data_IF_545293409544
#
_entry.id   IF_545293409544
#
_cell.length_a   1.000
_cell.length_b   1.000
_cell.length_c   1.000
_cell.angle_alpha   90.00
_cell.angle_beta   90.00
_cell.angle_gamma   90.00
#
_symmetry.space_group_name_H-M   'P 1'
#
loop_
_entity.id
_entity.type
_entity.pdbx_description
1 polymer ?
#
# COMPACT_ATOMS: atom_id res chain seq x y z
N UNK A 1 -11.98 8.71 -9.27
CA UNK A 1 -11.30 7.60 -9.23
C UNK A 1 -12.84 6.55 -8.70
N UNK A 2 -13.45 5.60 -9.43
CA UNK A 2 -14.15 5.00 -9.27
C UNK A 2 -15.26 4.33 -7.65
N UNK A 3 -15.70 4.31 -7.76
CA UNK A 3 -16.54 4.34 -6.43
C UNK A 3 -15.83 3.12 -5.53
N UNK A 4 -15.78 2.27 -6.27
CA UNK A 4 -15.74 0.67 -5.43
C UNK A 4 -13.63 0.63 -4.93
N UNK A 5 -13.04 1.33 -5.56
CA UNK A 5 -11.51 1.73 -5.02
C UNK A 5 -11.68 2.63 -4.16
N UNK A 6 -12.03 3.33 -3.70
CA UNK A 6 -12.31 4.25 -3.21
C UNK A 6 -13.26 3.93 -1.31
N UNK A 7 -14.10 2.88 -1.69
CA UNK A 7 -14.41 2.08 -0.80
C UNK A 7 -13.69 1.03 -0.02
N UNK A 8 -12.94 0.34 -1.20
CA UNK A 8 -12.11 -0.38 -0.50
C UNK A 8 -11.34 -0.10 0.57
N UNK A 9 -9.91 1.02 -0.52
CA UNK A 9 -9.28 2.06 0.61
C UNK A 9 -10.32 2.20 1.96
N UNK A 10 -10.88 2.83 2.24
CA UNK A 10 -11.75 3.27 3.38
C UNK A 10 -11.93 2.03 4.35
N UNK A 11 -12.46 0.56 3.67
CA UNK A 11 -12.35 -0.71 4.21
C UNK A 11 -11.12 -1.16 5.04
N UNK A 12 -10.02 -1.08 4.59
CA UNK A 12 -8.38 -1.47 4.45
C UNK A 12 -8.08 -0.50 5.53
N UNK A 13 -8.20 0.67 5.09
CA UNK A 13 -7.87 1.54 6.64
C UNK A 13 -8.82 1.26 7.90
N UNK A 14 -9.71 1.20 7.98
CA UNK A 14 -10.37 0.51 8.68
C UNK A 14 -10.01 -0.41 9.31
N UNK A 15 -9.43 -1.77 8.86
CA UNK A 15 -9.14 -2.90 8.96
C UNK A 15 -7.35 -2.64 9.88
N UNK A 16 -6.73 -1.96 9.15
CA UNK A 16 -5.38 -1.72 9.93
C UNK A 16 -5.51 -0.91 10.40
N UNK A 17 -6.89 -0.42 10.45
CA UNK A 17 -7.23 0.47 12.73
C UNK A 17 -7.31 -0.12 13.71
N UNK A 18 -8.19 -1.22 13.15
CA UNK A 18 -8.81 -2.59 14.52
C UNK A 18 -7.57 -3.08 14.48
N UNK A 19 -6.47 -3.99 13.59
CA UNK A 19 -5.29 -4.74 14.06
C UNK A 19 -4.43 -3.88 14.71
N UNK A 20 -3.94 -2.58 14.54
CA UNK A 20 -3.14 -1.56 14.85
C UNK A 20 -3.69 -1.60 16.27
N UNK A 21 -4.99 -1.31 16.88
CA UNK A 21 -5.61 -1.31 17.94
C UNK A 21 -5.28 -3.06 18.78
N UNK A 22 -5.68 -3.34 18.18
CA UNK A 22 -5.45 -5.02 18.85
C UNK A 22 -3.62 -5.38 19.36
N UNK A 23 -2.84 -4.31 18.87
CA UNK A 23 -1.78 -4.84 19.40
C UNK A 23 -1.35 -3.74 20.66
N UNK A 24 -2.24 -2.34 20.63
CA UNK A 24 -1.75 -1.60 21.78
C UNK A 24 -2.57 -1.78 22.54
N UNK A 25 -4.27 -2.19 22.32
CA UNK A 25 -5.01 -2.67 23.58
C UNK A 25 -5.62 -4.18 22.74
N UNK A 26 -4.73 -4.95 23.58
CA UNK A 26 -5.14 -6.55 23.64
C UNK A 26 -6.83 -6.78 23.54
N UNK A 27 -7.26 -7.29 22.68
CA UNK A 27 -8.74 -7.73 22.96
C UNK A 27 -8.62 -8.90 23.93
N UNK A 28 -9.55 -9.28 24.77
CA UNK A 28 -10.16 -10.20 25.40
C UNK A 28 -9.72 -11.27 25.04
N UNK A 29 -9.31 -12.45 25.59
CA UNK A 29 -9.66 -14.20 25.08
C UNK A 29 -9.25 -14.60 23.79
N UNK A 30 -9.72 -15.65 23.53
CA UNK A 30 -8.83 -16.16 21.95
C UNK A 30 -8.99 -15.05 20.77
N UNK A 31 -9.75 -14.27 20.71
CA UNK A 31 -9.65 -12.94 19.54
C UNK A 31 -8.42 -12.51 19.22
N UNK A 32 -7.55 -12.00 20.39
CA UNK A 32 -6.20 -11.60 20.89
C UNK A 32 -5.20 -12.21 19.84
N UNK A 33 -5.25 -13.90 20.09
CA UNK A 33 -4.36 -14.66 19.12
C UNK A 33 -4.63 -14.69 17.79
N UNK A 34 -5.69 -14.68 17.36
CA UNK A 34 -6.41 -14.74 16.21
C UNK A 34 -6.06 -13.14 15.41
N UNK A 35 -6.51 -12.37 15.69
CA UNK A 35 -6.29 -11.25 15.54
C UNK A 35 -4.67 -10.70 15.21
N UNK A 36 -3.56 -11.26 16.14
CA UNK A 36 -2.14 -11.02 16.25
C UNK A 36 -1.98 -11.85 14.77
N UNK A 37 -1.78 -13.17 14.43
CA UNK A 37 -1.82 -14.14 13.66
C UNK A 37 -2.05 -13.67 12.48
N UNK A 38 -3.67 -12.98 12.15
CA UNK A 38 -4.07 -11.89 11.16
C UNK A 38 -3.51 -11.17 10.77
N UNK A 39 -2.75 -10.27 11.70
CA UNK A 39 -2.05 -9.07 11.46
C UNK A 39 -0.10 -9.27 11.00
N UNK A 40 0.25 -10.74 11.58
CA UNK A 40 1.08 -11.43 11.39
C UNK A 40 1.60 -11.33 9.60
N UNK A 41 0.48 -12.33 9.49
CA UNK A 41 0.22 -12.62 8.10
C UNK A 41 0.00 -11.65 6.97
N UNK A 42 -0.79 -10.55 7.25
CA UNK A 42 -0.97 -9.57 6.67
C UNK A 42 0.52 -8.39 6.43
N UNK A 43 0.98 -8.50 7.53
CA UNK A 43 2.39 -7.89 7.51
C UNK A 43 3.15 -8.28 5.97
N UNK A 44 3.08 -9.55 6.16
CA UNK A 44 4.35 -10.52 5.67
C UNK A 44 3.78 -10.67 4.39
N UNK A 45 2.83 -10.53 3.94
CA UNK A 45 2.17 -10.25 2.41
C UNK A 45 2.32 -9.19 1.90
N UNK A 46 2.12 -8.12 2.58
CA UNK A 46 2.21 -6.44 2.36
C UNK A 46 3.70 -6.56 1.92
N UNK A 47 4.46 -7.32 3.03
CA UNK A 47 6.11 -7.10 2.87
C UNK A 47 6.66 -8.24 1.70
N UNK A 48 5.91 -8.91 1.47
CA UNK A 48 6.38 -10.04 0.01
C UNK A 48 5.88 -9.31 -1.24
N UNK A 49 4.98 -8.62 -0.98
CA UNK A 49 3.93 -7.76 -2.02
C UNK A 49 4.83 -7.07 -2.19
N UNK A 50 5.42 -5.72 -1.34
CA UNK A 50 6.28 -4.48 -1.79
C UNK A 50 8.17 -5.28 -2.64
N UNK A 51 7.87 -6.21 -1.51
CA UNK A 51 9.74 -6.67 -1.75
C UNK A 51 9.43 -6.86 -3.55
N UNK A 52 8.75 -7.96 -3.91
CA UNK A 52 8.47 -8.52 -5.36
C UNK A 52 7.92 -7.15 -6.25
N UNK A 53 7.54 -6.24 -5.33
CA UNK A 53 7.52 -4.83 -6.63
C UNK A 53 8.99 -3.90 -6.57
N UNK A 54 9.45 -4.07 -5.79
CA UNK A 54 10.90 -3.59 -5.49
C UNK A 54 12.15 -4.03 -6.22
N UNK A 55 11.89 -5.33 -6.46
CA UNK A 55 13.01 -6.10 -7.06
C UNK A 55 12.25 -6.34 -8.81
N UNK A 56 11.11 -6.53 -9.02
CA UNK A 56 10.92 -6.82 -10.83
C UNK A 56 10.35 -5.25 -11.31
N UNK A 57 10.13 -4.38 -10.11
CA UNK A 57 9.56 -3.33 -11.07
C UNK A 57 10.30 -1.59 -11.25
N UNK A 58 11.38 -1.92 -10.35
CA UNK A 58 11.86 -0.79 -9.51
C UNK A 58 12.79 0.05 -10.98
N UNK A 59 13.61 -0.83 -11.74
CA UNK A 59 13.91 -0.44 -12.83
C UNK A 59 12.91 0.53 -14.38
N UNK A 60 11.97 -0.20 -13.87
CA UNK A 60 11.14 0.74 -14.88
C UNK A 60 10.33 1.32 -14.69
N UNK A 61 9.82 1.85 -13.42
CA UNK A 61 8.90 2.84 -12.79
C UNK A 61 9.80 3.78 -11.71
N UNK A 62 9.12 5.28 -12.37
CA UNK A 62 9.27 6.10 -11.69
C UNK A 62 8.63 6.28 -10.04
N UNK A 63 9.73 5.90 -9.18
CA UNK A 63 9.30 5.42 -7.95
C UNK A 63 9.49 6.68 -6.73
N UNK A 64 8.18 6.89 -6.02
CA UNK A 64 8.55 8.16 -4.40
C UNK A 64 8.71 7.37 -3.37
N UNK A 65 8.94 8.18 -2.60
CA UNK A 65 8.94 7.98 -1.23
C UNK A 65 8.09 7.32 -0.38
N UNK A 66 7.03 8.47 -1.17
CA UNK A 66 5.44 7.78 -0.80
C UNK A 66 4.86 6.77 -1.16
N UNK A 67 5.37 6.40 -2.36
CA UNK A 67 4.69 4.90 -2.97
C UNK A 67 5.02 3.53 -2.07
N UNK A 68 6.21 3.42 -1.19
CA UNK A 68 5.97 2.49 -0.02
C UNK A 68 5.46 2.41 0.68
N UNK A 69 4.87 3.55 1.15
CA UNK A 69 3.59 3.49 2.02
C UNK A 69 2.56 3.32 1.44
N UNK A 70 2.06 3.25 0.58
CA UNK A 70 1.05 3.01 -0.29
C UNK A 70 0.91 1.55 -0.20
N UNK A 71 1.70 0.96 -0.75
CA UNK A 71 2.08 -0.60 -1.02
C UNK A 71 2.01 -1.12 0.62
N UNK A 72 2.40 -0.58 1.42
CA UNK A 72 2.36 -1.42 2.78
C UNK A 72 0.95 -1.29 3.60
N UNK A 73 0.45 -0.09 3.23
CA UNK A 73 -1.27 0.10 3.94
C UNK A 73 -2.19 0.13 3.04
N UNK A 74 -1.77 -0.27 1.96
CA UNK A 74 -3.47 -0.31 0.85
C UNK A 74 -2.86 -1.78 -0.31
N UNK A 75 -1.00 -2.63 0.27
CA UNK A 75 -1.31 -3.63 -1.08
C UNK A 75 -1.39 -3.00 -2.12
N UNK A 76 -1.94 -4.18 -2.84
CA UNK A 76 -2.35 -4.24 -4.59
C UNK A 76 -3.16 -2.90 -4.70
N UNK A 77 -3.94 -2.30 -4.03
CA UNK A 77 -4.36 -0.81 -4.55
C UNK A 77 -4.09 0.33 -4.46
N UNK A 78 -3.04 0.03 -3.28
CA UNK A 78 -1.89 0.69 -3.26
C UNK A 78 -0.97 1.12 -4.74
N UNK A 79 -0.46 -0.35 -4.79
CA UNK A 79 0.20 -0.61 -6.27
C UNK A 79 -0.85 0.10 -7.36
N UNK A 80 -1.63 -0.60 -8.02
CA UNK A 80 -2.61 0.14 -8.98
C UNK A 80 -2.75 1.43 -8.73
N UNK A 81 -2.85 2.31 -7.77
CA UNK A 81 -2.92 3.46 -7.43
C UNK A 81 -1.34 4.42 -8.07
N UNK A 82 -0.34 3.49 -7.50
CA UNK A 82 1.50 4.53 -8.20
C UNK A 82 1.47 3.80 -9.62
N UNK A 83 0.58 2.76 -10.26
CA UNK A 83 0.63 2.32 -11.80
C UNK A 83 0.21 3.11 -12.79
N UNK A 84 -1.54 3.94 -12.51
CA UNK A 84 -1.98 4.85 -12.67
C UNK A 84 -1.38 6.16 -13.16
N UNK A 85 -0.55 6.55 -11.92
CA UNK A 85 0.09 7.57 -11.69
C UNK A 85 1.22 7.76 -12.52
N UNK A 86 2.07 6.66 -13.33
CA UNK A 86 3.26 6.58 -13.90
C UNK A 86 3.03 7.59 -15.26
N UNK A 87 2.08 7.29 -16.21
CA UNK A 87 1.41 8.21 -17.48
C UNK A 87 1.88 9.60 -17.15
N UNK A 88 1.34 10.32 -15.94
CA UNK A 88 1.22 11.29 -15.59
C UNK A 88 2.63 11.82 -15.25
N UNK A 89 3.50 11.41 -14.46
CA UNK A 89 4.55 11.31 -13.87
C UNK A 89 5.66 11.64 -15.19
N UNK A 90 5.53 10.62 -16.01
CA UNK A 90 6.35 10.43 -17.24
C UNK A 90 6.42 11.38 -18.45
N UNK A 91 4.54 12.24 -18.62
CA UNK A 91 4.35 13.34 -19.10
C UNK A 91 4.73 15.35 -18.12
N UNK A 92 5.02 14.77 -17.02
CA UNK A 92 5.78 16.17 -16.25
C UNK A 92 6.80 16.32 -16.37
N UNK A 93 7.64 15.22 -16.52
CA UNK A 93 9.51 15.28 -16.84
C UNK A 93 9.73 15.64 -18.07
N UNK A 94 8.72 15.42 -19.02
CA UNK A 94 9.43 15.73 -20.51
C UNK A 94 8.82 16.81 -20.54
N UNK A 95 8.25 17.78 -19.85
CA UNK A 95 7.90 19.27 -20.09
C UNK A 95 9.25 19.99 -19.39
N UNK A 96 9.78 19.59 -18.04
CA UNK A 96 10.92 20.75 -17.00
C UNK A 96 11.89 20.22 -18.14
N UNK A 97 12.54 19.04 -18.89
CA UNK A 97 13.83 19.34 -19.80
C UNK A 97 13.76 20.02 -21.21
N UNK A 98 12.42 20.47 -21.54
CA UNK A 98 11.86 21.06 -22.83
C UNK A 98 12.04 22.92 -22.36
N UNK A 99 12.42 23.25 -20.99
CA UNK A 99 12.59 24.53 -21.25
C UNK A 99 13.62 25.21 -20.44
N UNK A 100 14.89 24.16 -20.14
CA UNK A 100 16.35 24.24 -19.95
C UNK A 100 16.95 24.16 -21.10
#
# INVERSE_FOLDING_TARGET
>A
MGIAVWLGRVIFAIIWGVLAANIVAPFPGKWFAFFLLLTAILVILHAIQLLMFVTVYKPHLQWRGGDYWQVIFFGVVGWMAIMRAQPQRIASQATTTSED
#
